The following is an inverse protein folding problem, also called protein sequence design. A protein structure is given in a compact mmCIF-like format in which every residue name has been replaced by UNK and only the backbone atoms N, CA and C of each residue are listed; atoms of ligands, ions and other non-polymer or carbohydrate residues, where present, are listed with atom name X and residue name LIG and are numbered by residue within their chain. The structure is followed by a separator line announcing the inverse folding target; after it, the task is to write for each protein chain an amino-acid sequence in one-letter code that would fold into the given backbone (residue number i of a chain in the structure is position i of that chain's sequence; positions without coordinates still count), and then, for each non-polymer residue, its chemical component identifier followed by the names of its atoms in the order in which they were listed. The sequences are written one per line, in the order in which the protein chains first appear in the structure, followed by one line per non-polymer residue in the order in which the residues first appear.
data_IF_844441700023
#
_entry.id   IF_844441700023
#
_cell.length_a   1.000
_cell.length_b   1.000
_cell.length_c   1.000
_cell.angle_alpha   90.00
_cell.angle_beta   90.00
_cell.angle_gamma   90.00
#
_symmetry.space_group_name_H-M   'P 1'
#
loop_
_entity.id
_entity.type
_entity.pdbx_description
1 polymer ?
#
# COMPACT_ATOMS: atom_id res chain seq x y z
N UNK A 1 -10.20 -4.73 -27.96
CA UNK A 1 -10.45 -5.11 -26.67
C UNK A 1 -10.07 -4.12 -26.09
N UNK A 2 -11.69 -3.91 -25.48
CA UNK A 2 -12.02 -2.57 -24.65
C UNK A 2 -11.16 -2.46 -23.12
N UNK A 3 -10.63 -1.00 -23.24
CA UNK A 3 -10.04 -1.06 -21.56
C UNK A 3 -11.06 -0.72 -20.51
N UNK A 4 -11.88 -2.23 -20.17
CA UNK A 4 -12.75 -2.29 -19.34
C UNK A 4 -12.55 -2.65 -17.82
N UNK A 5 -12.24 -1.66 -17.10
CA UNK A 5 -11.92 -2.17 -15.53
C UNK A 5 -10.45 -1.57 -14.81
N UNK A 6 -9.98 -0.06 -15.19
CA UNK A 6 -8.78 -0.08 -14.04
C UNK A 6 -9.19 -0.12 -12.62
N UNK A 7 -9.32 -1.33 -12.00
CA UNK A 7 -9.71 -1.44 -11.14
C UNK A 7 -8.48 -0.32 -10.03
N UNK A 8 -8.94 0.15 -9.04
CA UNK A 8 -8.43 1.27 -8.45
C UNK A 8 -7.23 0.13 -7.10
N UNK A 9 -6.33 0.19 -6.77
CA UNK A 9 -6.09 -0.39 -5.38
C UNK A 9 -6.74 0.51 -4.26
N UNK A 10 -7.51 -0.12 -3.97
CA UNK A 10 -7.71 0.38 -2.90
C UNK A 10 -6.82 0.59 -1.82
N UNK A 11 -6.97 1.80 -1.31
CA UNK A 11 -6.40 2.39 0.12
C UNK A 11 -6.29 1.74 1.28
N UNK A 12 -5.52 0.97 1.13
CA UNK A 12 -4.68 0.27 2.05
C UNK A 12 -4.10 1.22 2.82
N UNK A 13 -5.06 1.84 3.71
CA UNK A 13 -4.23 2.15 5.39
C UNK A 13 -4.96 2.19 6.54
N UNK A 14 -4.98 1.19 7.21
CA UNK A 14 -5.31 1.42 9.12
C UNK A 14 -4.24 2.81 9.07
N UNK A 15 -2.93 2.75 8.95
CA UNK A 15 -2.79 4.10 8.82
C UNK A 15 -3.08 5.24 8.40
N UNK A 16 -4.07 5.28 7.53
CA UNK A 16 -4.43 6.62 7.16
C UNK A 16 -5.56 6.96 8.41
N UNK A 17 -6.11 5.36 8.69
CA UNK A 17 -7.09 5.86 9.98
C UNK A 17 -6.07 6.27 11.39
N UNK A 18 -4.84 6.03 11.60
CA UNK A 18 -3.95 6.05 12.21
C UNK A 18 -3.36 7.54 12.40
N UNK A 19 -3.16 8.09 11.05
CA UNK A 19 -2.17 9.54 10.89
C UNK A 19 -4.13 10.00 10.95
N UNK A 20 -5.03 9.92 11.07
CA UNK A 20 -6.58 10.79 11.04
C UNK A 20 -6.60 10.43 12.62
N UNK A 21 -6.36 9.91 13.51
CA UNK A 21 -6.55 9.59 15.08
C UNK A 21 -5.48 10.87 15.52
N UNK A 22 -4.00 11.34 15.19
CA UNK A 22 -3.12 11.74 15.56
C UNK A 22 -3.59 13.16 15.24
N UNK A 23 -3.97 13.31 14.08
CA UNK A 23 -4.44 14.74 13.46
C UNK A 23 -5.61 15.35 14.62
N UNK A 24 -6.36 14.55 15.29
CA UNK A 24 -7.94 14.86 16.26
C UNK A 24 -7.78 15.96 17.03
N UNK A 25 -6.14 16.56 17.10
CA UNK A 25 -5.86 17.60 18.29
C UNK A 25 -6.05 19.43 17.67
N UNK A 26 -6.38 19.19 16.05
CA UNK A 26 -6.97 20.67 16.21
C UNK A 26 -7.66 21.30 15.15
N UNK A 27 -8.45 20.45 14.22
CA UNK A 27 -9.27 20.77 13.62
C UNK A 27 -10.60 19.79 13.39
N UNK A 28 -11.91 20.04 13.87
CA UNK A 28 -12.94 19.23 13.49
C UNK A 28 -12.93 18.97 12.36
N UNK A 29 -13.02 17.93 12.19
CA UNK A 29 -12.99 17.02 10.55
C UNK A 29 -14.85 17.20 10.46
N UNK A 30 -15.12 17.35 9.11
CA UNK A 30 -16.27 16.98 9.01
C UNK A 30 -17.17 15.58 9.01
N UNK A 31 -18.06 15.60 9.60
CA UNK A 31 -18.78 14.07 9.63
C UNK A 31 -18.99 13.60 8.29
N UNK A 32 -18.45 12.11 8.62
CA UNK A 32 -18.93 11.72 6.94
C UNK A 32 -19.98 11.62 6.66
N UNK A 33 -20.84 11.69 7.21
CA UNK A 33 -22.81 12.47 6.66
C UNK A 33 -22.73 13.42 6.19
N UNK A 34 -22.32 14.42 6.86
CA UNK A 34 -22.17 15.68 6.71
C UNK A 34 -21.65 15.88 5.05
N UNK A 35 -20.12 15.24 4.97
CA UNK A 35 -19.57 15.34 3.79
C UNK A 35 -20.22 14.50 3.06
N UNK A 36 -20.89 13.39 2.70
CA UNK A 36 -21.72 12.62 1.52
C UNK A 36 -22.72 13.85 1.13
N UNK A 37 -23.57 14.15 2.73
CA UNK A 37 -24.42 15.23 2.25
C UNK A 37 -24.40 16.43 0.97
N UNK A 38 -22.89 16.62 1.63
CA UNK A 38 -22.82 17.85 1.10
C UNK A 38 -22.33 17.57 -0.97
N UNK A 39 -21.55 16.11 -1.01
CA UNK A 39 -21.20 15.62 -2.05
C UNK A 39 -22.47 15.41 -2.93
N UNK A 40 -23.28 14.22 -2.55
CA UNK A 40 -24.85 14.17 -3.21
C UNK A 40 -25.74 15.64 -3.63
N UNK A 41 -25.58 16.61 -3.33
CA UNK A 41 -26.00 17.73 -3.44
C UNK A 41 -25.31 18.83 -4.73
N UNK A 42 -23.39 18.07 -4.65
CA UNK A 42 -22.80 18.64 -5.47
C UNK A 42 -22.56 17.85 -6.77
N UNK A 43 -22.93 16.90 -6.93
CA UNK A 43 -22.77 15.97 -7.64
C UNK A 43 -22.84 16.50 -9.45
N UNK A 44 -22.14 17.03 -9.85
CA UNK A 44 -22.51 17.21 -11.30
C UNK A 44 -21.82 15.83 -12.81
N UNK A 45 -22.57 16.32 -13.66
CA UNK A 45 -22.02 15.27 -14.81
C UNK A 45 -20.77 16.40 -15.45
N UNK A 46 -19.69 15.53 -15.51
CA UNK A 46 -18.88 16.03 -16.23
C UNK A 46 -18.42 15.67 -17.81
N UNK A 47 -18.94 16.52 -18.59
CA UNK A 47 -18.88 16.41 -19.66
C UNK A 47 -18.04 15.81 -20.12
N UNK A 48 -17.82 14.50 -21.41
CA UNK A 48 -16.47 13.53 -21.84
C UNK A 48 -16.19 14.37 -22.86
N UNK A 49 -14.80 14.17 -23.04
CA UNK A 49 -13.84 15.01 -23.86
C UNK A 49 -13.47 16.10 -23.97
N UNK A 50 -13.24 16.51 -22.96
CA UNK A 50 -12.60 17.96 -22.60
C UNK A 50 -11.56 17.77 -22.39
N UNK A 51 -10.55 18.85 -22.95
CA UNK A 51 -9.21 19.08 -22.62
C UNK A 51 -8.87 19.24 -21.30
N UNK A 52 -7.46 18.55 -20.77
CA UNK A 52 -7.27 18.04 -19.46
C UNK A 52 -5.23 17.99 -19.39
N UNK A 53 -5.22 18.57 -17.68
CA UNK A 53 -3.91 18.66 -18.15
C UNK A 53 -3.75 17.79 -16.60
N UNK A 54 -2.27 17.22 -16.08
CA UNK A 54 -1.71 16.98 -15.46
C UNK A 54 -0.96 17.46 -14.19
N UNK A 55 -1.02 17.78 -13.30
CA UNK A 55 -0.22 18.74 -12.48
C UNK A 55 0.00 18.18 -11.05
N UNK A 56 0.98 18.61 -10.07
CA UNK A 56 0.49 18.19 -8.67
C UNK A 56 -0.58 18.95 -8.03
N UNK A 57 -1.14 18.74 -7.50
CA UNK A 57 -2.52 19.34 -6.19
C UNK A 57 -2.13 20.29 -6.24
N UNK A 58 -3.18 21.16 -6.12
CA UNK A 58 -3.79 22.78 -5.46
C UNK A 58 -4.59 22.40 -4.36
N UNK A 59 -4.71 23.48 -3.66
CA UNK A 59 -5.89 23.46 -2.34
C UNK A 59 -7.85 23.55 -2.68
N UNK A 60 -7.71 24.27 -3.94
CA UNK A 60 -8.57 23.99 -4.86
C UNK A 60 -9.41 22.72 -5.65
N UNK A 61 -8.39 21.92 -5.62
CA UNK A 61 -8.63 20.55 -5.99
C UNK A 61 -9.39 19.63 -4.86
N UNK A 62 -9.34 20.01 -3.98
CA UNK A 62 -9.66 19.26 -2.58
C UNK A 62 -11.34 18.81 -3.07
N UNK A 63 -11.99 19.23 -3.21
CA UNK A 63 -13.62 19.08 -3.34
C UNK A 63 -13.63 18.42 -4.61
N UNK A 64 -13.55 18.71 -5.66
CA UNK A 64 -12.84 17.62 -7.11
C UNK A 64 -12.51 16.52 -7.07
N UNK A 65 -11.44 16.38 -5.74
CA UNK A 65 -10.89 14.88 -5.62
C UNK A 65 -12.07 14.41 -4.99
N UNK A 66 -12.34 14.58 -3.52
CA UNK A 66 -13.83 14.04 -3.08
C UNK A 66 -15.15 13.69 -3.65
N UNK A 67 -15.13 14.63 -4.27
CA UNK A 67 -16.47 14.43 -5.70
C UNK A 67 -15.70 13.32 -6.99
N UNK A 68 -14.61 13.26 -7.36
CA UNK A 68 -14.38 11.81 -7.98
C UNK A 68 -13.90 10.74 -7.20
N UNK A 69 -14.14 11.13 -6.02
CA UNK A 69 -14.29 9.55 -5.14
C UNK A 69 -15.33 8.98 -5.16
N UNK A 70 -16.31 9.97 -4.66
CA UNK A 70 -18.14 9.35 -4.54
C UNK A 70 -18.56 9.61 -5.97
N UNK A 71 -18.06 9.41 -7.44
CA UNK A 71 -18.36 9.54 -8.78
C UNK A 71 -18.00 8.28 -9.09
N UNK A 72 -17.39 7.97 -8.54
CA UNK A 72 -16.80 6.46 -8.67
C UNK A 72 -16.79 5.48 -7.98
N UNK A 73 -17.28 5.56 -6.61
CA UNK A 73 -17.39 4.73 -5.40
C UNK A 73 -18.73 5.02 -4.73
N UNK A 74 -19.58 5.82 -4.73
CA UNK A 74 -20.41 6.23 -4.15
C UNK A 74 -19.85 6.09 -2.75
N UNK A 75 -21.07 5.76 -1.70
CA UNK A 75 -20.44 5.80 -0.18
C UNK A 75 -19.96 4.51 0.27
N UNK A 76 -19.28 3.55 -0.92
CA UNK A 76 -18.78 1.69 -0.57
C UNK A 76 -17.60 2.03 0.22
N UNK A 77 -16.31 3.17 0.23
CA UNK A 77 -14.91 3.39 0.94
C UNK A 77 -15.35 3.68 2.21
N UNK A 78 -14.83 2.23 3.22
CA UNK A 78 -14.86 2.80 4.57
C UNK A 78 -14.56 3.94 5.11
N UNK A 79 -13.40 4.48 4.19
CA UNK A 79 -12.35 5.59 4.67
C UNK A 79 -13.24 6.94 4.68
N UNK A 80 -13.36 7.55 5.73
CA UNK A 80 -14.14 8.80 5.80
C UNK A 80 -13.41 9.91 5.49
N UNK A 81 -12.28 9.75 5.78
CA UNK A 81 -11.36 11.07 4.85
C UNK A 81 -11.68 11.05 3.41
N UNK A 82 -11.40 9.71 2.49
CA UNK A 82 -11.93 10.11 1.14
C UNK A 82 -12.75 10.66 0.85
N UNK A 83 -13.69 11.48 1.59
CA UNK A 83 -14.71 12.31 1.05
C UNK A 83 -14.83 13.69 1.94
N UNK A 84 -13.21 13.97 2.90
CA UNK A 84 -13.43 14.94 3.44
C UNK A 84 -11.86 15.85 2.47
N UNK A 85 -12.48 17.20 1.80
CA UNK A 85 -11.55 18.20 1.27
C UNK A 85 -10.78 18.72 2.11
N UNK A 86 -11.08 18.91 3.21
CA UNK A 86 -9.87 20.00 4.54
C UNK A 86 -9.00 18.88 4.63
N UNK A 87 -9.15 17.33 5.13
CA UNK A 87 -7.99 16.41 4.84
C UNK A 87 -7.58 16.53 3.71
N UNK A 88 -7.13 16.62 2.31
CA UNK A 88 -6.82 16.36 1.37
C UNK A 88 -5.50 18.08 1.42
N UNK A 89 -6.08 19.05 1.75
CA UNK A 89 -5.50 19.82 1.72
C UNK A 89 -4.00 19.61 3.30
N UNK A 90 -4.86 19.54 4.23
CA UNK A 90 -3.96 19.28 5.80
C UNK A 90 -2.76 18.04 5.15
N UNK A 91 -3.36 16.99 4.48
CA UNK A 91 -2.30 15.56 4.23
C UNK A 91 -1.09 16.17 3.26
N UNK A 92 -1.47 16.88 2.27
CA UNK A 92 -0.45 17.56 1.15
C UNK A 92 0.69 18.66 1.71
N UNK A 93 -0.10 19.36 2.63
CA UNK A 93 0.60 20.44 3.63
C UNK A 93 1.60 20.04 4.37
N UNK A 94 0.99 18.91 4.92
CA UNK A 94 1.92 18.02 6.48
C UNK A 94 2.75 16.68 5.49
N UNK A 95 2.92 16.84 4.00
CA UNK A 95 3.69 16.00 3.29
C UNK A 95 3.45 13.98 3.52
N UNK A 96 2.33 14.42 4.11
CA UNK A 96 1.63 13.00 3.94
C UNK A 96 1.15 12.13 3.18
N UNK A 97 0.52 12.87 2.18
CA UNK A 97 0.46 13.08 1.36
C UNK A 97 0.81 13.45 0.39
N UNK A 98 0.99 13.03 -1.22
CA UNK A 98 1.64 13.91 -2.27
C UNK A 98 0.44 13.73 -3.62
N UNK A 99 -0.92 14.52 -3.86
CA UNK A 99 -2.01 13.90 -4.87
C UNK A 99 -1.15 14.28 -6.21
N UNK A 100 -1.30 13.49 -7.42
CA UNK A 100 -1.02 14.58 -8.84
C UNK A 100 -2.61 14.29 -9.57
N UNK A 101 -3.00 15.52 -10.13
CA UNK A 101 -4.63 15.75 -10.09
C UNK A 101 -4.42 15.78 -11.40
N UNK A 102 -5.44 14.85 -12.58
CA UNK A 102 -5.99 15.07 -14.05
C UNK A 102 -7.25 16.49 -13.71
N UNK A 103 -6.87 17.27 -14.07
CA UNK A 103 -7.96 18.62 -14.23
C UNK A 103 -8.13 19.00 -15.82
N UNK A 104 -9.69 19.15 -15.96
CA UNK A 104 -10.22 19.76 -17.15
C UNK A 104 -10.22 21.09 -17.19
N UNK A 105 -9.84 22.17 -18.34
CA UNK A 105 -9.89 23.15 -18.34
C UNK A 105 -11.24 23.72 -17.22
N UNK A 106 -12.15 23.81 -17.27
CA UNK A 106 -13.23 24.21 -16.46
C UNK A 106 -12.53 23.70 -14.55
N UNK A 107 -11.73 23.11 -14.86
CA UNK A 107 -11.36 23.22 -13.30
C UNK A 107 -12.27 21.64 -12.39
N UNK A 108 -12.61 20.41 -13.39
CA UNK A 108 -13.29 19.88 -12.95
C UNK A 108 -12.20 18.40 -12.71
N UNK A 109 -12.02 17.85 -11.56
CA UNK A 109 -11.09 16.98 -11.40
C UNK A 109 -11.81 15.69 -12.07
N UNK A 110 -10.84 15.09 -12.59
CA UNK A 110 -11.68 13.75 -13.88
C UNK A 110 -10.20 12.60 -13.48
N UNK A 111 -9.13 13.04 -12.91
CA UNK A 111 -8.34 11.84 -12.56
C UNK A 111 -7.38 11.96 -11.34
N UNK A 112 -6.84 11.03 -10.92
CA UNK A 112 -5.97 11.30 -9.58
C UNK A 112 -4.72 10.32 -9.32
N UNK A 113 -3.56 10.12 -8.92
CA UNK A 113 -2.79 9.46 -8.35
C UNK A 113 -1.86 9.89 -7.61
N UNK A 114 -1.98 9.37 -6.15
CA UNK A 114 -1.42 9.83 -4.91
C UNK A 114 0.09 8.72 -4.26
N UNK A 115 0.60 9.80 -3.97
CA UNK A 115 1.93 9.06 -2.74
C UNK A 115 1.55 9.24 -1.53
N UNK A 116 1.50 7.96 -0.61
CA UNK A 116 1.27 8.33 1.01
C UNK A 116 2.58 7.89 1.91
N UNK A 117 2.73 8.02 2.73
CA UNK A 117 3.41 7.60 3.84
C UNK A 117 3.32 6.84 4.50
N UNK A 118 2.73 5.64 4.18
CA UNK A 118 2.41 4.35 4.67
C UNK A 118 3.52 3.64 4.76
N UNK A 119 4.51 3.01 4.21
CA UNK A 119 5.94 2.54 4.59
C UNK A 119 6.93 3.43 5.71
N UNK A 120 7.44 2.46 6.64
CA UNK A 120 7.97 3.50 7.70
C UNK A 120 9.29 4.50 7.44
N UNK A 121 10.10 3.93 6.53
CA UNK A 121 10.95 4.49 5.56
C UNK A 121 10.92 6.14 5.37
N UNK A 122 12.36 6.90 5.74
CA UNK A 122 12.03 7.89 5.27
C UNK A 122 11.75 8.54 3.82
N UNK A 123 12.56 7.67 2.99
CA UNK A 123 12.59 7.59 1.71
C UNK A 123 12.08 6.80 0.65
N UNK A 124 10.72 6.07 1.34
CA UNK A 124 9.51 5.46 0.58
C UNK A 124 8.62 6.06 0.97
N UNK A 125 7.70 5.78 -0.50
CA UNK A 125 6.33 6.14 0.10
C UNK A 125 5.34 4.83 -1.12
N UNK A 126 4.20 4.91 -0.86
CA UNK A 126 3.07 4.05 -1.51
C UNK A 126 2.85 4.89 -2.42
N UNK A 127 2.79 4.52 -4.11
CA UNK A 127 1.99 4.93 -5.23
C UNK A 127 0.92 4.08 -4.82
N UNK A 128 -0.54 4.48 -4.59
CA UNK A 128 -1.68 4.22 -5.23
C UNK A 128 -2.91 5.56 -5.53
N UNK A 129 -4.11 4.89 -5.40
CA UNK A 129 -5.10 5.53 -5.49
C UNK A 129 -5.12 6.40 -7.26
N UNK A 130 -4.89 5.19 -8.06
CA UNK A 130 -4.89 5.69 -9.19
C UNK A 130 -6.50 5.06 -10.33
N UNK A 131 -7.14 6.43 -9.73
CA UNK A 131 -8.56 6.99 -10.47
C UNK A 131 -8.81 7.57 -11.44
N UNK A 132 -9.35 7.20 -12.32
CA UNK A 132 -10.08 7.83 -13.68
C UNK A 132 -11.60 7.78 -13.84
N UNK A 133 -12.02 8.70 -14.03
CA UNK A 133 -13.33 9.09 -14.50
C UNK A 133 -13.64 8.13 -15.54
N UNK A 134 -14.78 7.61 -15.10
CA UNK A 134 -15.60 6.64 -16.33
C UNK A 134 -15.48 6.88 -17.80
N UNK A 135 -15.82 8.40 -17.81
CA UNK A 135 -15.99 9.02 -19.42
C UNK A 135 -14.42 9.44 -19.63
N UNK A 136 -13.52 9.54 -18.62
CA UNK A 136 -12.19 9.62 -19.34
C UNK A 136 -11.22 8.37 -19.32
N UNK A 137 -11.66 7.26 -19.17
CA UNK A 137 -10.69 5.95 -18.95
C UNK A 137 -10.45 5.44 -20.57
N UNK A 138 -11.20 6.06 -21.53
CA UNK A 138 -10.37 5.33 -22.73
C UNK A 138 -9.43 7.01 -23.73
N UNK A 139 -8.89 7.73 -22.69
CA UNK A 139 -8.41 8.51 -22.62
C UNK A 139 -6.64 8.55 -22.24
N UNK A 140 -6.06 8.96 -22.82
CA UNK A 140 -4.63 9.23 -22.37
C UNK A 140 -4.24 9.88 -20.56
N UNK A 141 -5.32 10.43 -19.85
CA UNK A 141 -5.22 10.63 -18.61
C UNK A 141 -4.33 9.33 -17.60
N UNK A 142 -4.97 8.57 -17.89
CA UNK A 142 -4.17 7.07 -16.98
C UNK A 142 -2.92 7.21 -17.09
N UNK A 143 -3.00 7.15 -18.59
CA UNK A 143 -0.77 6.98 -18.82
C UNK A 143 -0.57 8.16 -18.16
N UNK A 144 -0.88 9.43 -18.52
CA UNK A 144 -0.02 10.75 -18.04
C UNK A 144 -0.11 10.85 -16.83
N UNK A 145 -0.93 10.23 -15.65
CA UNK A 145 -0.90 10.16 -14.81
C UNK A 145 0.40 9.65 -13.94
N UNK A 146 0.54 8.29 -14.51
CA UNK A 146 1.69 7.37 -13.95
C UNK A 146 3.02 8.57 -14.27
N UNK A 147 3.10 8.53 -15.59
CA UNK A 147 4.17 9.33 -16.42
C UNK A 147 4.72 10.57 -15.46
N UNK A 148 3.79 11.12 -14.68
CA UNK A 148 4.15 12.81 -14.17
C UNK A 148 4.07 11.94 -12.89
N UNK A 149 3.89 11.05 -12.05
CA UNK A 149 3.72 10.86 -10.74
C UNK A 149 5.14 10.19 -11.09
N UNK A 150 5.74 9.26 -11.41
CA UNK A 150 7.31 8.44 -11.85
C UNK A 150 8.41 9.25 -12.60
N UNK A 151 7.93 10.70 -13.29
CA UNK A 151 9.24 11.56 -13.88
C UNK A 151 9.76 12.25 -12.40
N UNK A 152 9.09 13.08 -12.22
CA UNK A 152 10.36 14.21 -11.33
C UNK A 152 9.77 14.39 -9.85
N UNK A 153 8.56 13.86 -9.33
CA UNK A 153 7.53 13.66 -8.26
C UNK A 153 8.73 12.95 -6.87
N UNK A 154 9.00 11.95 -7.51
CA UNK A 154 9.89 11.29 -6.62
C UNK A 154 10.99 12.36 -6.16
N UNK A 155 11.67 12.65 -7.06
CA UNK A 155 13.05 13.24 -6.46
C UNK A 155 12.47 14.64 -5.89
N UNK A 156 11.64 15.05 -5.83
CA UNK A 156 11.13 16.71 -5.32
C UNK A 156 10.68 15.80 -4.14
N UNK A 157 10.42 14.80 -3.80
CA UNK A 157 9.93 14.55 -2.65
C UNK A 157 11.30 13.71 -1.82
N UNK A 158 12.11 13.41 -2.45
CA UNK A 158 13.28 13.06 -1.59
C UNK A 158 13.26 11.01 -2.05
N UNK A 159 12.63 10.39 -2.51
CA UNK A 159 12.10 9.22 -2.62
C UNK A 159 13.53 8.17 -3.05
N UNK A 160 13.98 6.84 -2.59
CA UNK A 160 14.91 6.58 -3.15
C UNK A 160 13.80 5.27 -4.11
N UNK A 161 12.74 4.90 -3.21
CA UNK A 161 12.45 3.72 -3.69
C UNK A 161 10.41 4.30 -3.75
N UNK A 162 10.22 4.15 -4.79
CA UNK A 162 8.27 3.77 -4.90
C UNK A 162 7.87 2.05 -4.20
N UNK A 163 7.10 2.20 -3.57
CA UNK A 163 6.22 0.89 -3.45
C UNK A 163 4.84 1.10 -3.98
N UNK A 164 4.63 0.31 -4.85
CA UNK A 164 3.03 0.49 -5.24
C UNK A 164 2.65 -1.16 -5.17
N UNK A 165 1.32 -1.28 -4.77
CA UNK A 165 0.30 -2.78 -4.27
C UNK A 165 -0.19 -2.90 -5.90
N UNK A 166 -0.65 -3.78 -6.57
CA UNK A 166 -1.04 -4.64 -7.37
C UNK A 166 -2.06 -5.48 -7.40
N UNK A 167 -3.15 -5.40 -7.34
CA UNK A 167 -4.11 -6.60 -7.40
C UNK A 167 -3.89 -7.30 -8.00
N UNK A 168 -4.06 -9.02 -7.85
CA UNK A 168 -3.85 -10.36 -8.60
C UNK A 168 -4.84 -11.09 -9.04
N UNK A 169 -6.12 -10.44 -8.60
CA UNK A 169 -7.29 -10.31 -9.73
C UNK A 169 -7.61 -10.31 -11.52
N UNK A 170 -6.48 -9.04 -11.83
CA UNK A 170 -5.84 -8.88 -12.93
C UNK A 170 -4.90 -8.40 -13.26
N UNK A 171 -4.28 -9.05 -14.52
CA UNK A 171 -2.65 -8.48 -14.82
C UNK A 171 -2.32 -7.03 -15.26
N UNK A 172 -3.58 -5.92 -15.60
CA UNK A 172 -3.71 -4.60 -15.88
C UNK A 172 -2.32 -4.06 -15.12
N UNK A 173 -2.55 -4.00 -13.72
CA UNK A 173 -1.83 -2.69 -13.05
C UNK A 173 -0.38 -3.73 -12.62
N UNK A 174 0.14 -4.83 -12.72
CA UNK A 174 1.31 -5.36 -12.31
C UNK A 174 1.69 -5.64 -13.74
N UNK A 175 1.10 -5.13 -15.38
CA UNK A 175 1.57 -5.27 -16.85
C UNK A 175 2.05 -3.64 -16.68
N UNK A 176 1.36 -2.64 -16.02
CA UNK A 176 1.71 -1.38 -16.09
C UNK A 176 3.04 -1.16 -15.22
N UNK A 177 2.92 -1.61 -13.74
CA UNK A 177 3.76 -1.32 -12.78
C UNK A 177 5.55 -1.81 -13.24
N UNK A 178 5.70 -3.38 -14.28
CA UNK A 178 6.31 -3.40 -14.66
C UNK A 178 7.09 -3.12 -15.57
N UNK A 179 5.76 -2.01 -17.01
CA UNK A 179 6.87 -1.12 -17.68
C UNK A 179 7.14 -0.23 -16.92
N UNK A 180 6.87 0.23 -16.00
CA UNK A 180 7.79 1.19 -15.53
C UNK A 180 9.10 0.51 -14.79
N UNK A 181 9.31 -0.22 -14.70
CA UNK A 181 10.24 -1.02 -14.25
C UNK A 181 10.37 -1.28 -12.67
N UNK A 182 9.04 -1.16 -11.73
CA UNK A 182 9.11 -1.70 -10.47
C UNK A 182 8.70 -3.31 -10.53
N UNK A 183 9.55 -3.74 -9.61
CA UNK A 183 9.79 -5.42 -9.68
C UNK A 183 8.96 -5.76 -8.48
N UNK A 184 8.57 -6.73 -8.60
CA UNK A 184 7.31 -7.57 -7.80
C UNK A 184 8.54 -8.60 -6.34
N UNK A 185 8.01 -8.36 -5.60
CA UNK A 185 9.08 -8.68 -3.94
C UNK A 185 8.51 -9.08 -3.29
N UNK A 186 7.25 -9.30 -3.28
CA UNK A 186 6.58 -9.78 -1.73
C UNK A 186 4.87 -9.80 -2.74
N UNK A 187 4.18 -10.88 -1.60
CA UNK A 187 2.88 -11.08 -2.27
C UNK A 187 1.98 -11.04 -0.78
N UNK A 188 1.22 -10.59 -0.85
CA UNK A 188 0.43 -10.70 -0.05
C UNK A 188 -0.76 -11.55 -0.23
N UNK A 189 -1.19 -12.67 0.46
CA UNK A 189 -2.48 -12.99 -0.28
C UNK A 189 -3.57 -13.14 0.76
N UNK A 190 -4.55 -13.08 0.06
CA UNK A 190 -5.91 -12.79 0.49
C UNK A 190 -5.89 -11.29 0.80
N UNK A 191 -5.01 -10.70 1.16
CA UNK A 191 -5.29 -9.66 1.92
C UNK A 191 -6.51 -8.20 2.17
N UNK A 192 -7.06 -8.36 0.86
CA UNK A 192 -8.71 -7.18 0.65
C UNK A 192 -9.73 -8.74 0.63
N UNK A 193 -10.68 -8.07 1.38
CA UNK A 193 -11.72 -8.34 1.00
C UNK A 193 -12.14 -8.22 -0.41
N UNK A 194 -12.87 -9.22 -0.91
CA UNK A 194 -13.72 -8.40 -2.00
C UNK A 194 -14.42 -7.79 -2.47
N UNK A 195 -14.57 -6.85 -3.59
CA UNK A 195 -15.56 -6.03 -3.76
C UNK A 195 -17.15 -6.39 -3.80
N UNK A 196 -17.98 -5.76 -3.31
CA UNK A 196 -19.74 -5.80 -2.76
C UNK A 196 -20.21 -6.36 -4.57
N UNK A 197 -19.87 -5.38 -5.62
CA UNK A 197 -20.16 -5.65 -7.01
C UNK A 197 -19.21 -7.72 -7.52
N UNK A 198 -18.20 -7.83 -7.22
CA UNK A 198 -18.00 -9.04 -7.70
C UNK A 198 -18.77 -9.99 -6.81
N UNK A 199 -19.49 -9.91 -6.02
CA UNK A 199 -19.99 -11.12 -5.49
C UNK A 199 -21.45 -10.74 -4.62
N UNK A 200 -22.33 -10.30 -5.07
CA UNK A 200 -23.69 -9.77 -4.49
C UNK A 200 -24.30 -10.70 -3.51
N UNK A 201 -23.44 -11.86 -3.37
CA UNK A 201 -24.31 -12.78 -2.46
C UNK A 201 -23.12 -13.24 -0.93
N UNK A 202 -22.28 -11.94 -1.45
CA UNK A 202 -20.92 -11.88 0.02
C UNK A 202 -20.30 -13.67 -0.23
N UNK A 203 -20.23 -14.42 -1.27
CA UNK A 203 -19.60 -15.21 -2.22
C UNK A 203 -18.73 -15.33 -1.83
N UNK A 204 -18.05 -13.52 -2.59
CA UNK A 204 -16.75 -13.33 -2.80
C UNK A 204 -15.46 -13.51 -2.17
N UNK A 205 -14.63 -14.20 -2.20
CA UNK A 205 -13.10 -14.51 -2.47
C UNK A 205 -12.63 -12.91 -1.49
N UNK A 206 -11.41 -13.40 -0.92
CA UNK A 206 -10.61 -12.20 -0.80
C UNK A 206 -9.52 -12.00 -2.39
N UNK A 207 -9.10 -10.88 -1.79
CA UNK A 207 -8.09 -10.68 -3.18
C UNK A 207 -6.40 -10.53 -2.33
N UNK A 208 -5.63 -11.01 -3.48
CA UNK A 208 -3.93 -11.25 -2.96
C UNK A 208 -3.57 -9.65 -3.47
N UNK A 209 -2.67 -9.40 -3.01
CA UNK A 209 -1.70 -8.24 -3.63
C UNK A 209 -0.04 -8.26 -3.50
N UNK A 210 0.00 -7.89 -5.03
CA UNK A 210 1.67 -8.21 -5.09
C UNK A 210 2.00 -6.75 -4.41
N UNK A 211 3.27 -7.40 -3.86
CA UNK A 211 4.14 -5.59 -3.75
C UNK A 211 5.30 -5.82 -4.66
N UNK A 212 5.11 -4.13 -5.20
CA UNK A 212 6.23 -3.96 -6.05
C UNK A 212 6.65 -3.06 -5.83
N UNK A 213 8.26 -2.70 -6.26
CA UNK A 213 9.05 -1.78 -6.03
C UNK A 213 9.67 -1.45 -7.16
N UNK A 214 9.83 0.19 -6.93
CA UNK A 214 10.74 0.67 -8.09
C UNK A 214 12.06 1.26 -7.30
N UNK A 215 13.19 0.56 -7.41
CA UNK A 215 14.28 1.29 -6.24
C UNK A 215 14.96 2.09 -7.42
N UNK A 216 14.90 3.36 -7.23
CA UNK A 216 15.36 4.79 -7.58
C UNK A 216 16.93 4.61 -7.76
N UNK A 217 17.19 4.97 -6.37
CA UNK A 217 18.56 4.77 -5.73
C UNK A 217 18.63 3.93 -4.56
N UNK A 218 19.60 2.53 -4.96
CA UNK A 218 19.83 1.40 -4.16
C UNK A 218 20.38 1.96 -3.07
N UNK A 219 20.84 1.65 -2.04
CA UNK A 219 21.32 1.70 -0.47
C UNK A 219 21.91 0.69 0.01
N UNK A 220 23.38 0.22 -0.54
CA UNK A 220 23.81 -0.81 -0.34
C UNK A 220 24.41 -0.84 1.33
N UNK A 221 23.91 -2.08 1.79
CA UNK A 221 24.18 -2.77 3.30
C UNK A 221 24.20 -4.33 3.66
N UNK A 222 24.52 -4.58 4.70
CA UNK A 222 24.82 -5.33 5.43
C UNK A 222 22.97 -5.96 5.47
N UNK A 223 23.03 -7.50 4.80
CA UNK A 223 22.00 -8.31 5.25
C UNK A 223 21.93 -9.96 5.91
N UNK A 224 21.24 -10.38 6.86
CA UNK A 224 21.70 -12.14 7.35
C UNK A 224 20.32 -12.55 6.73
N UNK A 225 20.18 -13.62 5.75
CA UNK A 225 19.53 -14.27 5.20
C UNK A 225 18.94 -15.65 6.10
N UNK A 226 17.72 -15.45 6.31
CA UNK A 226 17.59 -17.23 7.24
C UNK A 226 17.59 -17.48 6.29
N UNK A 227 18.26 -18.97 6.58
CA UNK A 227 18.98 -20.10 5.94
C UNK A 227 17.59 -20.97 5.38
N UNK A 228 16.40 -20.87 5.73
CA UNK A 228 15.57 -21.20 4.84
C UNK A 228 15.17 -21.06 3.81
N UNK A 229 15.74 -19.65 3.75
CA UNK A 229 14.86 -18.54 2.59
C UNK A 229 16.21 -18.10 2.07
N UNK A 230 17.42 -18.49 2.50
CA UNK A 230 18.70 -17.68 1.65
C UNK A 230 18.29 -17.62 0.31
N UNK A 231 18.59 -19.33 -0.37
CA UNK A 231 18.80 -19.17 -2.22
C UNK A 231 17.69 -18.68 -2.60
N UNK A 232 16.14 -18.24 -2.05
CA UNK A 232 14.64 -17.41 -2.89
C UNK A 232 15.25 -16.06 -3.19
N UNK A 233 16.07 -15.67 -1.59
CA UNK A 233 16.24 -14.03 -1.13
C UNK A 233 17.41 -13.78 -1.92
N UNK A 234 18.68 -14.42 -2.35
CA UNK A 234 19.91 -14.35 -2.82
C UNK A 234 18.95 -14.09 -4.29
N UNK A 235 18.36 -14.94 -4.90
CA UNK A 235 17.78 -14.85 -6.29
C UNK A 235 16.74 -13.58 -6.35
N UNK A 236 16.46 -13.31 -5.19
CA UNK A 236 15.40 -12.17 -5.71
C UNK A 236 16.44 -10.69 -5.48
N UNK A 237 17.38 -10.61 -4.69
CA UNK A 237 18.19 -9.53 -4.70
C UNK A 237 19.08 -9.34 -6.09
N UNK A 238 19.57 -10.73 -6.85
CA UNK A 238 20.42 -10.56 -7.72
C UNK A 238 19.45 -10.11 -8.95
N UNK A 239 18.50 -10.53 -8.89
CA UNK A 239 17.64 -10.32 -10.06
C UNK A 239 17.15 -8.95 -10.10
N UNK A 240 16.68 -8.35 -9.13
CA UNK A 240 16.25 -7.06 -8.99
C UNK A 240 17.89 -5.85 -9.16
N UNK A 241 19.42 -6.59 -9.13
CA UNK A 241 20.22 -5.38 -8.75
C UNK A 241 20.61 -5.19 -7.66
N UNK A 242 19.86 -5.37 -6.42
CA UNK A 242 19.66 -4.47 -5.15
C UNK A 242 21.50 -5.14 -4.79
N UNK A 243 22.27 -3.99 -4.21
CA UNK A 243 23.48 -4.21 -4.11
C UNK A 243 23.84 -5.02 -2.60
N UNK A 244 23.64 -6.18 -1.98
CA UNK A 244 23.60 -6.27 -0.38
C UNK A 244 25.28 -7.32 0.30
N UNK A 245 25.78 -7.07 0.88
CA UNK A 245 26.61 -7.32 1.52
C UNK A 245 25.95 -8.69 2.72
N UNK A 246 25.91 -10.28 2.16
CA UNK A 246 25.83 -10.88 3.42
C UNK A 246 26.60 -11.90 4.29
N UNK A 247 25.76 -11.28 5.41
CA UNK A 247 26.46 -11.58 6.67
C UNK A 247 26.16 -12.66 7.68
N UNK A 248 26.69 -13.40 8.34
CA UNK A 248 26.54 -14.21 9.66
C UNK A 248 25.40 -13.37 10.26
N UNK A 249 24.91 -14.77 10.49
CA UNK A 249 23.67 -14.30 11.71
C UNK A 249 23.92 -14.84 12.83
N UNK A 250 24.26 -13.32 13.55
CA UNK A 250 24.70 -13.52 15.34
C UNK A 250 23.84 -14.02 16.28
N UNK A 251 23.48 -14.57 17.35
CA UNK A 251 22.16 -14.85 18.44
C UNK A 251 21.77 -13.33 18.46
N UNK A 252 20.50 -13.46 18.82
CA UNK A 252 19.24 -12.25 19.25
C UNK A 252 19.99 -11.44 20.74
N UNK A 253 20.31 -10.25 21.03
CA UNK A 253 20.52 -9.95 22.48
C UNK A 253 19.36 -8.94 23.08
N UNK A 254 19.49 -8.56 24.04
CA UNK A 254 18.08 -7.97 24.65
C UNK A 254 16.67 -8.23 24.55
N UNK A 255 16.12 -7.36 24.63
CA UNK A 255 14.48 -7.66 24.45
C UNK A 255 14.05 -7.20 22.89
N UNK A 256 13.21 -7.89 22.73
CA UNK A 256 11.88 -7.92 21.72
C UNK A 256 11.57 -6.56 21.27
N UNK A 257 11.49 -5.21 20.34
CA UNK A 257 10.29 -4.53 20.10
C UNK A 257 10.01 -4.78 18.81
N UNK A 258 8.42 -4.52 19.39
CA UNK A 258 7.86 -4.67 17.70
C UNK A 258 6.64 -3.47 18.58
N UNK A 259 5.98 -3.42 16.79
CA UNK A 259 4.29 -2.14 17.19
C UNK A 259 3.51 -3.26 16.26
N UNK A 260 2.48 -3.37 16.81
CA UNK A 260 1.34 -3.69 16.25
C UNK A 260 0.22 -2.95 15.30
N UNK A 261 -0.48 -3.31 14.45
CA UNK A 261 -1.32 -2.53 13.56
C UNK A 261 -2.37 -3.34 13.27
N UNK A 262 -3.68 -3.07 13.60
CA UNK A 262 -4.63 -3.50 13.15
C UNK A 262 -5.50 -2.90 12.19
N UNK A 263 -5.75 -3.54 11.29
CA UNK A 263 -6.65 -3.29 9.87
C UNK A 263 -7.83 -3.98 9.59
N UNK A 264 -9.16 -3.11 10.50
CA UNK A 264 -10.09 -4.08 10.45
C UNK A 264 -11.13 -4.12 9.30
N UNK A 265 -10.95 -3.45 8.25
CA UNK A 265 -11.48 -3.49 6.80
C UNK A 265 -11.48 -4.55 6.54
N UNK A 266 -10.06 -5.16 6.71
CA UNK A 266 -8.92 -5.99 5.69
C UNK A 266 -8.94 -7.11 7.00
N UNK A 267 -9.12 -7.49 7.85
CA UNK A 267 -9.45 -8.40 8.98
C UNK A 267 -8.04 -8.97 8.74
N UNK A 268 -6.90 -8.04 9.49
CA UNK A 268 -5.84 -8.06 9.07
C UNK A 268 -4.74 -7.74 10.02
N UNK A 269 -3.99 -8.66 10.87
CA UNK A 269 -3.15 -7.92 12.25
C UNK A 269 -1.58 -7.80 11.42
N UNK A 270 -0.95 -6.58 11.91
CA UNK A 270 0.73 -6.90 11.25
C UNK A 270 1.34 -6.20 12.09
N UNK A 271 2.39 -7.48 12.48
CA UNK A 271 3.62 -6.94 13.43
C UNK A 271 4.98 -6.47 12.59
N UNK A 272 5.30 -5.22 12.81
CA UNK A 272 6.66 -5.04 12.98
C UNK A 272 7.48 -4.68 13.93
N UNK A 273 8.79 -5.81 13.46
CA UNK A 273 9.82 -5.72 14.51
C UNK A 273 10.82 -4.51 14.18
N UNK A 274 10.58 -3.75 15.26
CA UNK A 274 12.02 -2.93 15.30
C UNK A 274 13.17 -3.19 16.21
N UNK A 275 13.33 -4.66 16.93
CA UNK A 275 14.13 -4.77 17.35
C UNK A 275 14.05 -6.20 17.62
N UNK A 276 14.75 -7.10 17.20
CA UNK A 276 15.03 -8.67 17.73
C UNK A 276 15.58 -9.31 18.78
N UNK A 277 15.07 -9.58 19.95
CA UNK A 277 15.32 -9.90 21.15
C UNK A 277 15.63 -11.86 21.82
N UNK A 278 15.73 -11.64 22.87
CA UNK A 278 16.09 -13.02 23.25
C UNK A 278 14.63 -14.03 23.12
N UNK A 279 13.55 -13.01 23.68
CA UNK A 279 12.18 -13.16 23.40
C UNK A 279 11.22 -12.93 22.47
N UNK A 280 12.28 -13.11 21.24
CA UNK A 280 11.41 -13.08 20.09
C UNK A 280 10.33 -14.09 19.79
N UNK A 281 10.43 -15.27 19.92
CA UNK A 281 9.85 -16.40 20.00
C UNK A 281 8.12 -16.51 20.67
N UNK A 282 8.21 -15.70 21.92
CA UNK A 282 7.45 -15.40 23.21
C UNK A 282 6.17 -14.14 22.54
N UNK A 283 7.19 -13.18 21.81
CA UNK A 283 6.57 -12.12 21.30
C UNK A 283 5.30 -12.12 19.74
N UNK A 284 6.26 -13.47 19.38
CA UNK A 284 5.23 -13.63 17.76
C UNK A 284 4.40 -14.42 18.33
N UNK A 285 4.50 -15.21 19.16
CA UNK A 285 2.88 -16.21 19.99
C UNK A 285 2.34 -15.33 20.57
N UNK A 286 2.46 -14.38 21.26
CA UNK A 286 1.91 -13.41 22.02
C UNK A 286 0.95 -12.35 20.79
N UNK A 287 1.32 -12.06 20.10
CA UNK A 287 0.53 -11.52 18.79
C UNK A 287 -0.55 -12.00 17.64
N UNK A 288 -0.28 -13.76 17.43
CA UNK A 288 -1.14 -14.52 17.42
C UNK A 288 -2.42 -14.68 18.18
N UNK A 289 -1.67 -14.77 19.97
CA UNK A 289 -3.06 -14.81 20.48
C UNK A 289 -4.02 -13.88 21.10
N UNK A 290 -3.32 -12.79 20.79
CA UNK A 290 -4.03 -11.40 20.94
C UNK A 290 -4.63 -10.77 19.85
N UNK A 291 -4.81 -11.55 18.95
CA UNK A 291 -5.46 -11.31 17.81
C UNK A 291 -6.43 -12.82 16.58
N UNK A 292 -7.21 -13.06 17.87
CA UNK A 292 -7.44 -14.57 17.32
C UNK A 292 -8.62 -14.40 16.07
N UNK A 293 -9.42 -13.37 15.73
CA UNK A 293 -10.48 -13.25 15.38
C UNK A 293 -9.79 -12.91 13.63
N UNK A 294 -7.96 -12.58 13.37
CA UNK A 294 -8.19 -11.80 12.30
C UNK A 294 -7.67 -12.77 11.36
N UNK A 295 -8.49 -12.82 9.92
CA UNK A 295 -7.78 -13.50 8.69
C UNK A 295 -6.49 -13.38 8.98
N UNK A 296 -5.83 -12.70 8.48
CA UNK A 296 -4.37 -12.79 8.02
C UNK A 296 -3.35 -12.14 9.50
N UNK A 297 -2.40 -12.71 9.73
CA UNK A 297 -1.37 -12.18 10.64
C UNK A 297 -0.10 -12.02 9.39
N UNK A 298 0.68 -10.74 9.71
CA UNK A 298 1.44 -10.50 9.01
C UNK A 298 2.01 -9.89 10.39
N UNK A 299 3.77 -10.37 9.66
CA UNK A 299 4.86 -9.97 11.01
C UNK A 299 6.51 -9.53 9.71
N UNK A 300 6.37 -8.53 9.82
CA UNK A 300 7.48 -7.61 9.18
C UNK A 300 8.89 -7.94 10.08
N UNK A 301 10.19 -8.87 9.57
CA UNK A 301 11.18 -8.94 10.08
C UNK A 301 12.59 -7.56 10.06
N UNK A 302 13.30 -7.34 10.43
CA UNK A 302 15.06 -6.48 9.94
C UNK A 302 15.74 -7.23 9.80
N UNK A 303 15.81 -7.51 8.27
CA UNK A 303 16.86 -8.22 7.45
C UNK A 303 18.30 -7.74 8.55
N UNK A 304 18.48 -6.97 8.57
CA UNK A 304 20.01 -6.49 8.92
C UNK A 304 20.30 -6.63 10.65
N UNK A 305 19.58 -6.77 11.03
CA UNK A 305 19.57 -7.45 12.34
C UNK A 305 20.12 -8.92 13.17
N UNK A 306 20.74 -8.89 14.12
CA UNK A 306 21.12 -10.37 14.47
C UNK A 306 19.98 -10.96 14.90
N UNK A 307 20.01 -12.29 14.90
CA UNK A 307 18.73 -12.91 15.36
C UNK A 307 18.14 -13.03 14.51
N UNK A 308 17.56 -12.49 13.30
CA UNK A 308 16.32 -12.91 12.54
C UNK A 308 16.67 -14.26 11.71
N UNK A 309 17.07 -15.34 11.96
CA UNK A 309 16.88 -16.78 11.69
C UNK A 309 16.32 -17.40 12.75
N UNK A 310 15.95 -16.63 13.61
CA UNK A 310 15.52 -16.85 15.50
C UNK A 310 14.64 -16.59 15.02
N UNK A 311 14.27 -15.71 14.81
CA UNK A 311 12.71 -15.11 14.41
C UNK A 311 11.56 -15.57 13.34
N UNK A 312 12.46 -15.68 13.04
CA UNK A 312 11.67 -16.40 10.99
C UNK A 312 11.27 -18.26 11.66
N UNK A 313 12.52 -18.87 12.26
CA UNK A 313 12.53 -20.16 12.73
C UNK A 313 10.98 -19.62 13.70
N UNK A 314 10.55 -18.96 14.98
CA UNK A 314 9.90 -18.40 15.68
C UNK A 314 8.51 -18.53 14.78
N UNK A 315 8.29 -17.30 14.05
CA UNK A 315 6.99 -17.37 12.86
C UNK A 315 7.31 -18.44 12.42
N UNK A 316 7.65 -19.63 11.86
CA UNK A 316 7.10 -20.58 11.43
C UNK A 316 6.63 -21.43 12.31
N UNK A 317 7.52 -21.70 13.48
CA UNK A 317 6.78 -22.41 14.34
C UNK A 317 5.04 -22.42 14.38
N UNK A 318 4.80 -21.36 14.70
CA UNK A 318 3.01 -20.88 14.50
C UNK A 318 2.84 -21.09 13.96
N UNK A 319 3.09 -20.92 12.56
CA UNK A 319 2.40 -21.88 10.69
C UNK A 319 2.84 -19.99 10.38
N UNK A 320 3.37 -19.27 9.93
CA UNK A 320 3.62 -18.16 9.06
C UNK A 320 4.65 -18.66 8.01
N UNK A 321 4.49 -18.87 6.66
CA UNK A 321 5.56 -18.63 5.84
C UNK A 321 5.83 -17.25 4.91
N UNK A 322 6.64 -17.21 4.22
CA UNK A 322 7.17 -16.41 3.34
C UNK A 322 6.60 -15.40 2.85
N UNK A 323 5.99 -13.94 2.76
CA UNK A 323 5.50 -13.31 1.65
C UNK A 323 6.31 -12.69 0.80
N UNK A 324 7.24 -12.61 1.22
CA UNK A 324 8.14 -11.96 0.15
C UNK A 324 9.56 -10.84 0.74
N UNK A 325 10.12 -10.29 0.25
CA UNK A 325 10.92 -9.05 0.08
C UNK A 325 10.82 -7.91 0.33
N UNK A 326 10.97 -7.23 0.74
CA UNK A 326 10.28 -5.59 1.11
C UNK A 326 11.49 -4.41 1.05
N UNK A 327 12.53 -4.45 0.07
CA UNK A 327 13.49 -3.52 -0.04
C UNK A 327 13.24 -2.20 -0.09
N UNK A 328 14.34 -1.35 1.12
CA UNK A 328 14.46 -0.48 1.73
C UNK A 328 13.15 0.28 2.20
N UNK A 329 12.33 -0.79 2.91
CA UNK A 329 10.95 -0.66 3.05
C UNK A 329 11.47 0.46 4.83
N UNK A 330 12.49 0.27 5.75
CA UNK A 330 12.69 1.15 6.53
C UNK A 330 13.88 1.48 6.39
N UNK A 331 14.15 2.14 5.74
CA UNK A 331 15.25 2.48 4.98
C UNK A 331 16.66 1.20 5.03
N UNK A 332 16.34 0.38 5.49
CA UNK A 332 16.71 -1.21 5.03
C UNK A 332 15.32 -2.07 4.76
N UNK A 333 16.07 -3.40 4.34
CA UNK A 333 15.84 -4.35 3.94
C UNK A 333 14.83 -5.39 4.95
N UNK A 334 13.92 -5.55 4.73
CA UNK A 334 12.28 -6.14 5.51
C UNK A 334 12.38 -7.82 5.14
N UNK A 335 11.90 -8.73 5.85
CA UNK A 335 11.02 -9.61 5.43
C UNK A 335 9.67 -9.66 5.39
N UNK A 336 8.76 -10.31 4.89
CA UNK A 336 7.27 -10.23 4.63
C UNK A 336 7.07 -11.87 5.62
N UNK A 337 6.60 -11.92 6.36
CA UNK A 337 5.95 -13.41 6.70
C UNK A 337 3.89 -13.51 6.86
N UNK A 338 3.73 -14.08 6.60
CA UNK A 338 2.46 -14.05 6.78
C UNK A 338 1.20 -15.60 6.90
N UNK A 339 0.68 -14.88 7.54
CA UNK A 339 0.09 -16.55 8.31
C UNK A 339 -1.66 -16.71 7.76
N UNK A 340 -2.45 -17.35 7.58
CA UNK A 340 -3.70 -17.34 7.25
C UNK A 340 -4.48 -18.18 8.10
N UNK A 341 -5.98 -17.27 8.46
CA UNK A 341 -6.70 -18.47 9.03
C UNK A 341 -7.27 -19.87 8.19
N UNK A 342 -7.21 -19.85 7.09
CA UNK A 342 -7.56 -20.86 5.84
C UNK A 342 -6.50 -20.80 5.16
N UNK A 343 -6.50 -22.82 4.70
CA UNK A 343 -5.54 -22.68 3.60
C UNK A 343 -6.10 -21.36 2.41
N UNK A 344 -4.76 -20.82 1.75
CA UNK A 344 -4.61 -19.73 0.65
C UNK A 344 -5.16 -20.21 -0.50
N UNK A 345 -6.72 -19.17 -0.90
CA UNK A 345 -7.00 -19.80 -2.60
C UNK A 345 -6.10 -19.28 -3.96
N UNK A 346 -4.87 -20.59 -4.20
CA UNK A 346 -3.99 -19.67 -5.04
C UNK A 346 -4.54 -19.57 -6.50
N UNK A 347 -6.02 -20.14 -7.09
CA UNK A 347 -6.87 -19.96 -7.99
C UNK A 347 -7.12 -18.91 -8.66
N UNK A 348 -7.06 -18.06 -7.75
CA UNK A 348 -7.34 -16.54 -7.65
C UNK A 348 -6.60 -15.33 -8.14
N UNK A 349 -5.19 -16.04 -8.40
CA UNK A 349 -3.88 -15.46 -7.88
C UNK A 349 -3.48 -15.40 -9.74
N UNK A 350 -3.13 -14.19 -10.36
CA UNK A 350 -3.07 -14.16 -11.74
C UNK A 350 -1.94 -13.38 -11.41
N UNK A 351 -0.26 -14.01 -11.95
CA UNK A 351 0.63 -13.36 -11.90
C UNK A 351 1.22 -12.92 -13.49
#
# INVERSE_FOLDING_TARGET
QSFQTFSVTYMHSAKVQFLLNDLQGVHRLSSREENLARLRSSVREIQPGQKFEVKDFDPQDAEGIAALFYAVYGETIPVDSVYDPEHYIQANADRQMHHIVGRTASGDVVGLHAYFRNPPGKHIMELGSWIVLPSYRNTSLALRLVQHSLGNVPDYLGLHVVYTQNVCDHLISQKVTDRFKARSCAIELEAMPSRPDDAPDGAGGRISMIDAFLVRQDIPHAVRLPSVYAAVLEGMYASRGLQREFVEDDRPQGMSRSSVESMDAASLARMTVQAVGTDIAEHIGRFVLESPDRHIHQVVLPLWQPGVSVAVRAARSVGFFLGGLLPLWDDRDMLLMQKLRTEPDYSKVQL
#
